data_IF_410487669329
#
_entry.id   IF_410487669329
#
_cell.length_a   1.000
_cell.length_b   1.000
_cell.length_c   1.000
_cell.angle_alpha   90.00
_cell.angle_beta   90.00
_cell.angle_gamma   90.00
#
_symmetry.space_group_name_H-M   'P 1'
#
loop_
_entity.id
_entity.type
_entity.pdbx_description
1 polymer ?
#
# COMPACT_ATOMS: atom_id res chain seq x y z
N UNK A 1 -4.01 16.99 15.36
CA UNK A 1 -4.92 16.74 16.37
C UNK A 1 -6.37 15.84 15.65
N UNK A 2 -6.85 16.17 15.11
CA UNK A 2 -8.02 15.31 14.43
C UNK A 2 -7.57 14.22 13.59
N UNK A 3 -6.24 14.15 12.69
CA UNK A 3 -5.44 13.34 11.87
C UNK A 3 -5.37 11.74 12.74
N UNK A 4 -4.30 12.10 13.76
CA UNK A 4 -3.82 11.49 14.74
C UNK A 4 -4.87 10.76 15.24
N UNK A 5 -6.05 11.43 15.96
CA UNK A 5 -6.80 10.92 16.86
C UNK A 5 -7.74 9.46 15.51
N UNK A 6 -8.24 10.02 14.01
CA UNK A 6 -8.30 9.32 13.01
C UNK A 6 -7.73 7.96 13.03
N UNK A 7 -6.48 8.09 12.62
CA UNK A 7 -5.12 6.90 12.57
C UNK A 7 -5.07 6.21 13.43
N UNK A 8 -5.25 7.08 15.04
CA UNK A 8 -5.48 5.87 16.07
C UNK A 8 -6.82 5.01 15.97
N UNK A 9 -8.07 5.90 15.96
CA UNK A 9 -9.10 4.93 15.94
C UNK A 9 -8.99 3.97 14.55
N UNK A 10 -8.57 4.41 13.31
CA UNK A 10 -8.35 2.89 12.52
C UNK A 10 -7.42 2.07 13.05
N UNK A 11 -6.29 2.47 13.74
CA UNK A 11 -5.34 1.45 14.03
C UNK A 11 -6.04 0.62 15.18
N UNK A 12 -7.09 1.00 15.80
CA UNK A 12 -7.65 -0.25 16.85
C UNK A 12 -8.10 -0.43 16.12
N UNK A 13 -9.28 -0.22 14.87
CA UNK A 13 -10.41 -1.13 13.83
C UNK A 13 -9.58 -2.34 13.47
N UNK A 14 -8.27 -1.68 13.19
CA UNK A 14 -7.32 -2.91 12.05
C UNK A 14 -6.85 -4.15 12.68
N UNK A 15 -6.47 -3.36 14.64
CA UNK A 15 -6.33 -5.13 15.33
C UNK A 15 -7.28 -5.67 15.11
N UNK A 16 -8.31 -5.34 15.17
CA UNK A 16 -9.93 -6.49 15.23
C UNK A 16 -9.65 -7.08 13.91
N UNK A 17 -9.18 -6.97 12.89
CA UNK A 17 -9.13 -7.75 11.86
C UNK A 17 -8.52 -9.32 11.59
N UNK A 18 -9.32 -9.77 10.92
CA UNK A 18 -8.43 -11.50 11.06
C UNK A 18 -8.43 -11.68 9.57
N UNK A 19 -7.83 -12.19 9.17
CA UNK A 19 -7.39 -12.78 7.77
C UNK A 19 -7.86 -14.19 7.65
N UNK A 20 -8.08 -14.86 6.49
CA UNK A 20 -7.62 -16.51 6.12
C UNK A 20 -6.98 -16.21 4.65
N UNK A 21 -6.26 -16.59 4.91
CA UNK A 21 -5.43 -17.39 3.25
C UNK A 21 -5.57 -18.52 3.05
N UNK A 22 -5.60 -18.49 1.57
CA UNK A 22 -6.29 -20.00 0.52
C UNK A 22 -5.43 -19.58 -0.48
N UNK A 23 -4.94 -20.74 -1.05
CA UNK A 23 -3.94 -20.63 -2.34
C UNK A 23 -2.36 -20.63 -1.90
N UNK A 24 -1.52 -20.38 -2.92
CA UNK A 24 -0.18 -20.32 -2.99
C UNK A 24 0.42 -19.31 -2.68
N UNK A 25 0.75 -18.87 -1.64
CA UNK A 25 1.00 -17.40 -1.21
C UNK A 25 2.83 -17.08 -1.58
N UNK A 26 3.34 -16.24 -2.28
CA UNK A 26 4.16 -15.59 -2.08
C UNK A 26 5.30 -16.22 -0.93
N UNK A 27 6.38 -16.69 -0.95
CA UNK A 27 6.93 -16.93 0.20
C UNK A 27 8.13 -15.16 0.36
N UNK A 28 9.33 -15.93 0.97
CA UNK A 28 10.31 -14.68 0.96
C UNK A 28 10.40 -13.70 -0.41
N UNK A 29 10.15 -14.37 -1.56
CA UNK A 29 10.83 -13.86 -2.40
C UNK A 29 10.41 -12.29 -3.17
N UNK A 30 11.00 -11.89 -3.40
CA UNK A 30 10.36 -10.66 -3.77
C UNK A 30 9.17 -10.53 -5.12
N UNK A 31 7.98 -9.82 -5.08
CA UNK A 31 6.71 -9.78 -5.81
C UNK A 31 5.90 -8.75 -5.92
N UNK A 32 4.90 -8.95 -7.00
CA UNK A 32 4.17 -7.78 -6.84
C UNK A 32 2.85 -8.47 -6.63
N UNK A 33 2.33 -7.97 -5.30
CA UNK A 33 0.88 -7.90 -4.94
C UNK A 33 0.01 -7.14 -5.23
N UNK A 34 -1.18 -7.29 -6.32
CA UNK A 34 -2.45 -6.32 -6.86
C UNK A 34 -3.35 -6.85 -6.16
N UNK A 35 -4.24 -5.90 -5.61
CA UNK A 35 -5.41 -5.51 -4.98
C UNK A 35 -6.31 -4.65 -5.17
N UNK A 36 -7.69 -4.92 -5.27
CA UNK A 36 -8.67 -3.87 -5.71
C UNK A 36 -8.36 -2.33 -4.83
N UNK A 37 -8.58 -1.20 -5.26
CA UNK A 37 -8.42 -0.21 -4.41
C UNK A 37 -9.44 -0.30 -3.19
N UNK A 38 -10.49 -0.94 -3.11
CA UNK A 38 -11.54 -0.68 -2.30
C UNK A 38 -11.45 -1.91 -1.34
N UNK A 39 -10.32 -2.33 -1.25
CA UNK A 39 -9.48 -3.16 -0.40
C UNK A 39 -8.24 -3.12 0.24
N UNK A 40 -7.71 -1.30 -0.49
CA UNK A 40 -6.59 -0.78 0.08
C UNK A 40 -6.17 -1.32 1.28
N UNK A 41 -6.78 -0.91 2.42
CA UNK A 41 -6.73 -0.98 4.00
C UNK A 41 -6.69 -2.00 4.43
N UNK A 42 -7.29 -3.34 4.16
CA UNK A 42 -7.00 -4.58 4.89
C UNK A 42 -5.60 -5.26 3.79
N UNK A 43 -5.77 -4.77 3.21
CA UNK A 43 -4.38 -4.96 2.15
C UNK A 43 -3.22 -4.85 2.49
N UNK A 44 -3.36 -3.16 2.81
CA UNK A 44 -1.72 -2.74 3.54
C UNK A 44 -1.52 -3.56 4.26
N UNK A 45 -2.44 -3.72 5.73
CA UNK A 45 -2.24 -3.98 6.91
C UNK A 45 -1.86 -5.70 7.28
N UNK A 46 -2.40 -6.38 6.36
CA UNK A 46 -2.43 -7.66 6.09
C UNK A 46 -1.00 -8.07 5.44
N UNK A 47 -0.31 -6.84 4.98
CA UNK A 47 0.95 -7.54 4.37
C UNK A 47 1.71 -6.26 4.57
N UNK A 48 1.80 -5.94 6.03
CA UNK A 48 2.58 -5.08 6.66
C UNK A 48 3.92 -5.41 7.53
N UNK A 49 4.81 -4.91 7.72
CA UNK A 49 6.13 -5.58 8.21
C UNK A 49 6.81 -6.77 7.08
N UNK A 50 6.54 -6.55 6.54
CA UNK A 50 6.89 -8.22 5.24
C UNK A 50 8.00 -7.55 4.48
N UNK A 51 8.84 -6.41 4.67
CA UNK A 51 9.39 -5.22 3.25
C UNK A 51 9.04 -5.18 2.51
N UNK A 52 7.35 -4.63 2.78
CA UNK A 52 6.81 -4.29 1.27
C UNK A 52 6.66 -2.36 0.93
N UNK A 53 6.79 -2.15 0.03
CA UNK A 53 6.37 -1.21 -0.69
C UNK A 53 5.14 -0.56 -1.22
N UNK A 54 4.45 0.43 -0.85
CA UNK A 54 3.07 1.20 -1.96
C UNK A 54 3.37 2.13 -2.67
N UNK A 55 2.86 2.19 -3.65
CA UNK A 55 3.00 3.46 -4.36
C UNK A 55 1.68 4.44 -3.90
N UNK A 56 1.74 5.99 -2.95
CA UNK A 56 1.03 6.35 -2.91
C UNK A 56 1.49 7.79 -3.74
N UNK A 57 -0.20 8.81 -3.99
CA UNK A 57 -0.05 10.31 -4.62
C UNK A 57 0.85 11.12 -3.78
N UNK A 58 1.37 12.15 -4.40
CA UNK A 58 1.86 13.37 -3.62
C UNK A 58 0.86 14.38 -3.30
N UNK A 59 -0.28 13.78 -3.38
CA UNK A 59 -1.43 14.78 -2.30
C UNK A 59 -1.67 15.18 -0.77
N UNK A 60 -2.32 15.96 -0.55
CA UNK A 60 -2.62 15.49 0.99
C UNK A 60 -2.84 14.25 1.61
N UNK A 61 -3.59 13.64 1.16
CA UNK A 61 -4.32 12.78 1.32
C UNK A 61 -3.36 11.37 1.60
N UNK A 62 -2.73 11.80 0.42
CA UNK A 62 -1.00 10.73 0.20
C UNK A 62 -0.03 10.74 1.52
N UNK A 63 -0.30 12.45 2.01
CA UNK A 63 1.06 12.26 3.30
C UNK A 63 0.04 11.36 4.23
N UNK A 64 -1.21 11.71 4.71
CA UNK A 64 -1.91 11.09 5.69
C UNK A 64 -1.73 9.25 5.18
N UNK A 65 -2.06 9.30 4.43
CA UNK A 65 -2.16 7.90 3.91
C UNK A 65 -0.17 7.07 4.30
N UNK A 66 0.55 7.63 3.97
CA UNK A 66 2.00 7.45 4.25
C UNK A 66 2.32 7.44 5.94
N UNK A 67 1.94 8.18 6.48
CA UNK A 67 1.66 8.23 7.71
C UNK A 67 1.14 6.31 8.56
N UNK A 68 -0.11 6.26 8.03
CA UNK A 68 -0.59 5.19 8.62
C UNK A 68 0.13 3.94 7.99
N UNK A 69 0.52 3.69 6.55
CA UNK A 69 1.30 2.66 5.97
C UNK A 69 2.62 2.75 6.69
N UNK A 70 3.31 3.76 7.27
CA UNK A 70 4.74 3.66 7.81
C UNK A 70 4.70 3.07 9.30
N UNK A 71 3.26 3.42 9.82
CA UNK A 71 3.15 2.77 11.51
C UNK A 71 2.48 1.17 11.03
N UNK A 72 2.57 0.82 10.11
CA UNK A 72 1.99 -0.74 9.82
C UNK A 72 3.35 -1.54 8.96
N UNK A 73 4.04 -0.96 9.08
CA UNK A 73 5.66 -1.12 8.41
C UNK A 73 6.05 -1.40 6.95
N UNK A 74 5.22 -0.55 6.44
CA UNK A 74 5.15 -0.65 4.73
C UNK A 74 6.08 1.51 4.42
N UNK A 75 7.12 0.95 4.10
CA UNK A 75 7.92 2.14 2.96
C UNK A 75 7.04 2.41 1.67
N UNK A 76 6.77 4.07 1.80
CA UNK A 76 6.01 4.52 0.32
C UNK A 76 6.81 5.34 -0.11
N UNK A 77 6.55 5.27 -1.55
CA UNK A 77 6.99 5.19 -2.82
C UNK A 77 5.84 6.74 -3.35
N UNK A 78 6.09 8.17 -3.50
CA UNK A 78 5.46 8.66 -3.67
C UNK A 78 5.01 9.13 -5.19
N UNK A 79 3.94 9.57 -5.78
CA UNK A 79 3.57 9.57 -7.11
C UNK A 79 2.25 8.87 -7.67
N UNK A 80 2.51 9.40 -8.74
CA UNK A 80 0.95 9.08 -9.52
C UNK A 80 0.61 8.90 -11.04
N UNK A 81 0.11 8.42 -11.74
CA UNK A 81 0.29 8.27 -12.91
C UNK A 81 0.04 10.49 -13.27
N UNK A 82 -0.69 11.39 -12.69
CA UNK A 82 -0.78 12.51 -13.21
C UNK A 82 0.64 13.39 -12.50
N UNK A 83 1.11 12.95 -11.77
CA UNK A 83 2.28 13.69 -10.76
C UNK A 83 3.56 12.97 -10.46
N UNK A 84 4.67 12.86 -11.21
CA UNK A 84 5.51 12.08 -11.00
C UNK A 84 5.63 10.62 -11.11
N UNK A 85 5.17 10.28 -11.82
CA UNK A 85 4.30 8.97 -11.72
C UNK A 85 5.48 7.91 -12.62
N UNK A 86 6.10 8.39 -13.49
CA UNK A 86 7.86 7.92 -13.76
C UNK A 86 8.58 7.57 -13.17
N UNK A 87 8.57 8.41 -12.06
CA UNK A 87 9.86 8.31 -11.11
C UNK A 87 9.59 7.62 -10.23
N UNK A 88 8.10 7.54 -9.52
CA UNK A 88 8.04 6.45 -8.36
C UNK A 88 7.96 5.26 -8.87
N UNK A 89 7.52 4.79 -10.26
CA UNK A 89 7.95 3.36 -10.68
C UNK A 89 8.90 3.21 -10.77
N UNK A 90 10.06 3.76 -11.42
CA UNK A 90 11.36 3.43 -11.60
C UNK A 90 11.65 3.16 -10.27
N UNK A 91 11.87 4.23 -8.87
CA UNK A 91 11.91 3.82 -7.78
C UNK A 91 11.23 2.33 -7.52
N UNK A 92 10.30 2.01 -7.46
CA UNK A 92 9.76 0.93 -7.23
C UNK A 92 10.25 0.21 -7.70
N UNK A 93 10.04 -0.21 -9.13
CA UNK A 93 11.18 -1.11 -10.02
C UNK A 93 12.17 -1.60 -9.37
N UNK A 94 13.17 -0.66 -9.22
CA UNK A 94 14.40 -0.40 -8.50
C UNK A 94 14.03 -0.87 -6.84
N UNK A 95 13.31 -0.94 -6.25
CA UNK A 95 12.96 -1.91 -4.70
C UNK A 95 12.72 -3.06 -4.92
N UNK A 96 12.18 -3.34 -6.19
CA UNK A 96 11.52 -4.68 -6.46
C UNK A 96 12.73 -5.68 -6.39
N UNK A 97 13.69 -4.78 -7.36
CA UNK A 97 15.02 -5.76 -7.78
C UNK A 97 16.01 -5.76 -6.34
N UNK A 98 15.53 -5.08 -5.65
CA UNK A 98 16.43 -4.86 -4.20
C UNK A 98 15.75 -5.61 -2.93
N UNK A 99 14.72 -6.76 -3.13
CA UNK A 99 14.06 -7.49 -2.42
C UNK A 99 12.89 -7.03 -2.04
N UNK A 100 12.45 -5.73 -2.36
CA UNK A 100 11.03 -5.67 -1.54
C UNK A 100 9.95 -6.29 -1.94
N UNK A 101 8.57 -6.05 -1.47
CA UNK A 101 7.46 -6.33 -2.29
C UNK A 101 6.60 -5.21 -2.59
N UNK A 102 6.63 -5.26 -3.58
CA UNK A 102 5.06 -3.69 -4.34
C UNK A 102 3.78 -4.40 -3.82
N UNK A 103 3.08 -3.46 -3.19
CA UNK A 103 1.90 -3.18 -3.03
C UNK A 103 1.09 -2.58 -4.42
N UNK A 104 0.24 -2.58 -4.81
CA UNK A 104 -0.49 -2.58 -5.73
C UNK A 104 -1.67 -2.28 -6.08
N UNK A 105 -2.85 -1.31 -6.20
CA UNK A 105 -4.03 -1.02 -6.54
C UNK A 105 -4.14 -0.31 -8.09
N UNK A 106 -4.40 -1.45 -9.00
CA UNK A 106 -4.23 -1.30 -10.23
C UNK A 106 -5.31 -0.50 -10.72
N UNK A 107 -6.65 -1.08 -10.03
CA UNK A 107 -7.88 0.61 -10.95
C UNK A 107 -7.68 1.82 -10.11
N UNK A 108 -7.17 2.08 -9.17
CA UNK A 108 -6.87 3.49 -8.99
C UNK A 108 -7.91 4.14 -7.82
N UNK A 109 -7.57 5.54 -7.46
CA UNK A 109 -9.23 6.02 -6.72
C UNK A 109 -9.99 6.34 -7.99
N UNK A 110 -9.80 6.73 -9.21
CA UNK A 110 -10.69 7.38 -10.24
C UNK A 110 -11.10 5.85 -10.80
N UNK A 111 -10.73 5.07 -10.44
CA UNK A 111 -11.66 3.70 -11.28
C UNK A 111 -11.20 3.78 -13.07
N UNK A 112 -12.17 2.66 -13.41
CA UNK A 112 -13.28 1.96 -13.53
C UNK A 112 -12.54 1.05 -12.23
N UNK A 113 -13.77 0.89 -11.06
CA UNK A 113 -13.53 0.03 -9.97
C UNK A 113 -13.17 -1.69 -10.52
N UNK A 114 -12.36 -2.48 -10.13
CA UNK A 114 -11.79 -3.78 -10.03
C UNK A 114 -11.47 -3.98 -11.93
N UNK A 115 -11.02 -2.92 -12.58
CA UNK A 115 -10.72 -2.88 -13.74
C UNK A 115 -8.85 -2.83 -13.79
N UNK A 116 -8.17 -3.51 -14.50
CA UNK A 116 -6.63 -3.38 -14.99
C UNK A 116 -6.41 -2.95 -15.91
#
# INVERSE_FOLDING_TARGET
MLIQAGLLLLRLIASTWRYTQSGNIPGTEPSVIAFWHEYMLPGWHHHGNRNTIALVSQSKDGSILSRLLKYWGITTVRGSSSNSGKEALAEAVQQVKNGSTLLLTPDGPRGPRRTF
#
